data_IF_906491458807
#
_entry.id   IF_906491458807
#
_cell.length_a   1.000
_cell.length_b   1.000
_cell.length_c   1.000
_cell.angle_alpha   90.00
_cell.angle_beta   90.00
_cell.angle_gamma   90.00
#
_symmetry.space_group_name_H-M   'P 1'
#
loop_
_entity.id
_entity.type
_entity.pdbx_description
1 polymer ?
#
# COMPACT_ATOMS: atom_id res chain seq x y z
N UNK A 1 -43.95 -52.36 42.94
CA UNK A 1 -42.20 -51.67 43.48
C UNK A 1 -41.98 -51.19 41.79
N UNK A 2 -42.40 -51.38 40.75
CA UNK A 2 -42.18 -50.92 39.42
C UNK A 2 -41.97 -49.41 39.23
N UNK A 3 -43.06 -48.91 40.10
CA UNK A 3 -43.32 -47.52 39.80
C UNK A 3 -42.46 -46.18 40.11
N UNK A 4 -41.57 -46.63 41.46
CA UNK A 4 -40.75 -46.29 42.53
C UNK A 4 -39.49 -45.90 41.46
N UNK A 5 -39.18 -46.85 40.94
CA UNK A 5 -38.13 -47.17 40.33
C UNK A 5 -37.94 -46.07 39.20
N UNK A 6 -38.83 -46.61 38.44
CA UNK A 6 -38.97 -45.79 36.83
C UNK A 6 -38.96 -44.24 37.50
N UNK A 7 -39.72 -43.58 38.70
CA UNK A 7 -39.54 -42.74 38.56
C UNK A 7 -38.38 -41.81 39.21
N UNK A 8 -37.27 -42.67 40.06
CA UNK A 8 -36.00 -42.49 40.62
C UNK A 8 -35.13 -42.23 38.99
N UNK A 9 -35.43 -43.38 37.86
CA UNK A 9 -34.57 -43.42 36.49
C UNK A 9 -35.35 -42.10 35.64
N UNK A 10 -36.10 -41.31 35.82
CA UNK A 10 -36.83 -40.42 34.95
C UNK A 10 -35.88 -39.38 35.55
N UNK A 11 -36.11 -39.52 37.14
CA UNK A 11 -35.21 -38.00 37.88
C UNK A 11 -33.67 -38.07 37.56
N UNK A 12 -33.09 -39.14 37.38
CA UNK A 12 -31.99 -39.00 37.06
C UNK A 12 -31.03 -38.92 35.65
N UNK A 13 -32.13 -39.31 34.39
CA UNK A 13 -32.21 -38.87 33.60
C UNK A 13 -32.67 -37.57 33.31
N UNK A 14 -33.56 -36.55 33.99
CA UNK A 14 -33.55 -35.51 33.83
C UNK A 14 -32.38 -34.57 34.73
N UNK A 15 -31.57 -34.91 35.64
CA UNK A 15 -30.04 -34.45 35.87
C UNK A 15 -29.09 -34.60 35.17
N UNK A 16 -28.85 -35.71 34.42
CA UNK A 16 -27.84 -36.32 33.70
C UNK A 16 -27.95 -35.26 31.89
N UNK A 17 -29.42 -34.11 31.93
CA UNK A 17 -29.68 -33.97 30.46
C UNK A 17 -28.86 -32.30 31.04
N UNK A 18 -29.76 -32.26 32.37
CA UNK A 18 -29.20 -30.30 32.68
C UNK A 18 -27.56 -30.36 32.63
N UNK A 19 -27.03 -31.67 33.37
CA UNK A 19 -25.81 -31.34 33.72
C UNK A 19 -24.53 -31.50 31.78
N UNK A 20 -25.06 -32.42 31.15
CA UNK A 20 -24.94 -32.60 29.24
C UNK A 20 -25.24 -30.63 28.82
N UNK A 21 -26.22 -30.49 29.26
CA UNK A 21 -26.67 -28.90 28.53
C UNK A 21 -25.47 -28.03 29.08
N UNK A 22 -25.24 -27.99 30.86
CA UNK A 22 -23.94 -27.17 31.12
C UNK A 22 -22.75 -27.34 30.52
N UNK A 23 -22.46 -28.53 30.27
CA UNK A 23 -21.06 -29.12 29.92
C UNK A 23 -21.17 -28.84 28.48
N UNK A 24 -21.92 -28.73 27.76
CA UNK A 24 -22.32 -28.29 26.41
C UNK A 24 -21.97 -26.47 25.77
N UNK A 25 -22.50 -26.04 26.85
CA UNK A 25 -22.79 -24.53 26.99
C UNK A 25 -20.53 -23.63 27.26
N UNK A 26 -20.50 -24.77 28.65
CA UNK A 26 -19.00 -24.57 28.67
C UNK A 26 -18.12 -24.87 27.46
N UNK A 27 -18.46 -26.06 26.88
CA UNK A 27 -17.59 -26.18 25.83
C UNK A 27 -17.63 -25.17 24.63
N UNK A 28 -18.88 -24.76 24.27
CA UNK A 28 -18.82 -24.05 23.14
C UNK A 28 -18.39 -22.95 23.55
N UNK A 29 -18.73 -21.69 24.78
CA UNK A 29 -17.75 -21.12 24.90
C UNK A 29 -16.54 -21.73 25.38
N UNK A 30 -15.48 -22.31 25.37
CA UNK A 30 -14.09 -23.12 25.24
C UNK A 30 -13.79 -22.83 24.02
N UNK A 31 -14.75 -23.49 23.18
CA UNK A 31 -13.93 -23.31 21.64
C UNK A 31 -14.11 -22.29 20.80
N UNK A 32 -15.21 -21.10 21.48
CA UNK A 32 -14.84 -19.96 21.07
C UNK A 32 -14.08 -19.09 21.36
N UNK A 33 -13.41 -19.38 22.70
CA UNK A 33 -12.09 -18.39 23.13
C UNK A 33 -10.76 -19.02 22.31
N UNK A 34 -10.84 -20.11 21.96
CA UNK A 34 -9.88 -21.14 21.50
C UNK A 34 -9.59 -20.44 19.97
N UNK A 35 -10.84 -20.43 19.71
CA UNK A 35 -10.51 -19.51 18.15
C UNK A 35 -10.41 -18.08 18.20
N UNK A 36 -10.79 -17.45 19.03
CA UNK A 36 -10.28 -15.96 19.66
C UNK A 36 -9.07 -16.12 19.39
N UNK A 37 -8.27 -17.06 20.35
CA UNK A 37 -6.98 -16.57 20.49
C UNK A 37 -5.96 -17.00 19.67
N UNK A 38 -6.34 -18.55 18.74
CA UNK A 38 -5.50 -18.88 17.59
C UNK A 38 -5.66 -17.47 16.55
N UNK A 39 -6.96 -17.04 15.92
CA UNK A 39 -6.71 -15.60 14.88
C UNK A 39 -5.84 -14.72 15.66
N UNK A 40 -5.89 -14.77 17.29
CA UNK A 40 -5.02 -13.57 17.76
C UNK A 40 -3.61 -13.70 17.61
N UNK A 41 -2.82 -14.96 17.53
CA UNK A 41 -1.65 -15.28 17.31
C UNK A 41 -1.13 -15.46 15.77
N UNK A 42 -2.59 -15.38 15.62
CA UNK A 42 -2.38 -15.55 13.67
C UNK A 42 -1.29 -14.48 13.04
N UNK A 43 -1.59 -13.44 13.64
CA UNK A 43 -1.86 -11.92 13.48
C UNK A 43 0.14 -11.60 13.79
N UNK A 44 0.29 -11.26 12.27
CA UNK A 44 1.89 -10.47 12.21
C UNK A 44 2.47 -9.73 11.40
N UNK A 45 3.47 -8.89 11.63
CA UNK A 45 3.37 -7.96 10.66
C UNK A 45 3.67 -8.15 8.76
N UNK A 46 3.54 -9.42 8.82
CA UNK A 46 3.63 -10.10 7.51
C UNK A 46 2.11 -10.65 6.69
N UNK A 47 1.14 -10.63 7.64
CA UNK A 47 -0.41 -11.15 7.17
C UNK A 47 -1.19 -10.16 7.43
N UNK A 48 -1.25 -9.46 8.75
CA UNK A 48 -1.75 -8.47 9.00
C UNK A 48 -1.32 -7.11 9.23
N UNK A 49 -2.34 -5.91 8.91
CA UNK A 49 -2.10 -4.76 9.02
C UNK A 49 -1.63 -4.01 10.15
N UNK A 50 -0.99 -5.01 10.92
CA UNK A 50 -0.05 -4.40 12.24
C UNK A 50 1.12 -3.88 11.65
N UNK A 51 1.87 -2.73 12.31
CA UNK A 51 2.51 -1.93 11.83
C UNK A 51 4.71 -3.16 12.93
N UNK A 52 5.23 -3.15 11.86
CA UNK A 52 6.09 -3.69 12.74
C UNK A 52 6.55 -3.51 13.55
N UNK A 53 6.56 -2.04 14.36
CA UNK A 53 6.80 -1.61 15.48
C UNK A 53 5.72 -2.61 16.90
N UNK A 54 4.88 -3.10 16.85
CA UNK A 54 3.70 -3.63 17.55
C UNK A 54 3.41 -5.21 17.47
N UNK A 55 4.69 -5.72 16.00
CA UNK A 55 4.75 -6.83 16.32
C UNK A 55 5.75 -7.43 17.02
N UNK A 56 5.50 -7.69 18.28
CA UNK A 56 6.41 -8.27 19.29
C UNK A 56 6.86 -9.36 19.07
N UNK A 57 6.31 -10.45 18.43
CA UNK A 57 6.78 -11.80 17.72
C UNK A 57 7.85 -12.08 16.57
N UNK A 58 8.01 -10.44 16.16
CA UNK A 58 8.66 -10.02 15.33
C UNK A 58 10.17 -10.44 15.24
N UNK A 59 10.43 -11.73 14.34
CA UNK A 59 11.80 -12.14 14.38
C UNK A 59 12.66 -10.59 14.17
N UNK A 60 13.71 -10.47 15.06
CA UNK A 60 14.58 -9.36 15.02
C UNK A 60 15.60 -9.56 13.78
N UNK A 61 15.54 -8.47 13.07
CA UNK A 61 16.40 -8.25 11.63
C UNK A 61 17.73 -8.97 11.42
N UNK A 62 18.19 -9.13 9.95
CA UNK A 62 19.22 -9.95 9.73
C UNK A 62 20.12 -9.34 10.42
N UNK A 63 21.24 -10.36 10.69
CA UNK A 63 22.25 -10.04 11.20
C UNK A 63 23.22 -8.64 9.99
N UNK A 64 23.66 -7.55 10.78
CA UNK A 64 24.73 -6.72 10.20
C UNK A 64 25.55 -7.76 9.12
N UNK A 65 25.52 -7.24 8.09
CA UNK A 65 26.65 -7.89 6.75
C UNK A 65 28.07 -7.12 7.44
N UNK A 66 29.00 -7.88 6.84
CA UNK A 66 30.36 -7.48 7.57
C UNK A 66 30.88 -6.69 5.47
N UNK A 67 29.54 -6.44 5.53
CA UNK A 67 30.29 -6.14 4.11
C UNK A 67 29.77 -4.08 3.89
N UNK A 68 31.08 -3.59 3.39
CA UNK A 68 30.64 -2.23 3.43
C UNK A 68 30.02 -1.45 2.56
N UNK A 69 28.94 -0.81 3.38
CA UNK A 69 28.03 0.38 2.39
C UNK A 69 28.51 0.73 0.99
N UNK A 70 28.07 0.53 0.11
CA UNK A 70 28.16 0.95 -1.43
C UNK A 70 28.29 -0.14 -2.64
N UNK A 71 28.96 0.02 -3.96
CA UNK A 71 28.82 -1.08 -4.48
C UNK A 71 29.98 -1.97 -4.48
N UNK A 72 29.80 -3.25 -4.34
CA UNK A 72 31.18 -4.35 -4.05
C UNK A 72 32.16 -3.66 -4.69
N UNK A 73 32.78 -4.48 -4.35
CA UNK A 73 34.89 -4.22 -5.05
C UNK A 73 34.54 -4.71 -6.41
N UNK A 74 35.20 -4.50 -7.43
CA UNK A 74 34.91 -5.09 -8.78
C UNK A 74 33.65 -4.36 -9.49
N UNK A 75 32.24 -3.95 -8.88
CA UNK A 75 31.81 -3.08 -9.92
C UNK A 75 32.11 -1.85 -10.51
N UNK A 76 32.08 -1.40 -11.65
CA UNK A 76 32.16 -0.42 -12.49
C UNK A 76 30.80 0.52 -11.65
N UNK A 77 31.24 1.49 -11.71
CA UNK A 77 30.48 2.46 -11.25
C UNK A 77 29.56 3.41 -12.47
N UNK A 78 28.13 2.84 -11.95
CA UNK A 78 27.29 3.86 -13.00
C UNK A 78 26.58 4.96 -12.83
N UNK A 79 27.20 6.01 -13.22
CA UNK A 79 26.36 7.54 -13.06
C UNK A 79 25.43 7.76 -14.52
N UNK A 80 24.80 8.61 -13.90
CA UNK A 80 23.67 8.99 -14.86
C UNK A 80 24.92 10.00 -15.87
N UNK A 81 24.64 9.99 -17.38
CA UNK A 81 24.93 10.71 -17.58
C UNK A 81 24.47 11.96 -17.97
N UNK A 82 25.44 13.30 -18.48
CA UNK A 82 25.66 14.87 -18.60
C UNK A 82 24.34 14.97 -19.37
N UNK A 83 23.50 15.39 -19.59
CA UNK A 83 22.96 16.03 -20.45
C UNK A 83 23.25 17.45 -21.67
N UNK A 84 22.53 17.85 -22.80
CA UNK A 84 22.80 19.31 -23.32
C UNK A 84 22.45 19.95 -22.06
N UNK A 85 22.44 21.05 -21.78
CA UNK A 85 21.62 21.66 -20.94
C UNK A 85 21.47 23.03 -21.49
N UNK A 86 19.83 23.39 -21.75
CA UNK A 86 19.04 24.41 -22.41
C UNK A 86 19.89 25.76 -21.73
N UNK A 87 20.08 25.62 -20.61
CA UNK A 87 20.40 26.88 -19.66
C UNK A 87 21.65 26.30 -18.93
N UNK A 88 22.65 27.22 -18.63
CA UNK A 88 23.81 27.64 -17.89
C UNK A 88 23.72 28.40 -16.91
N UNK A 89 23.45 28.39 -15.67
CA UNK A 89 23.51 29.41 -14.33
C UNK A 89 25.10 29.10 -13.50
N UNK A 90 26.09 29.86 -13.58
CA UNK A 90 27.18 29.66 -12.91
C UNK A 90 26.79 30.01 -11.39
N UNK A 91 27.23 29.26 -10.36
CA UNK A 91 27.65 29.38 -9.03
C UNK A 91 28.84 29.85 -8.99
N UNK A 92 29.03 31.04 -8.69
CA UNK A 92 30.25 31.31 -8.08
C UNK A 92 30.54 31.56 -6.56
N UNK A 93 31.82 30.86 -5.91
CA UNK A 93 32.22 30.40 -4.44
C UNK A 93 32.65 32.28 -3.80
N UNK A 94 31.99 32.67 -2.82
CA UNK A 94 32.46 34.16 -2.73
C UNK A 94 33.88 33.54 -1.68
N UNK A 95 34.78 34.58 -2.34
CA UNK A 95 36.30 34.28 -2.17
C UNK A 95 36.80 34.23 -0.66
N UNK A 96 35.73 34.77 -0.22
CA UNK A 96 36.17 34.59 1.40
C UNK A 96 35.07 33.83 2.06
N UNK A 97 36.57 32.64 2.82
CA UNK A 97 35.69 31.62 4.04
C UNK A 97 34.80 32.01 4.95
N UNK A 98 34.05 31.56 5.80
CA UNK A 98 33.39 31.84 6.36
C UNK A 98 34.34 32.09 7.99
N UNK A 99 35.53 31.97 7.80
CA UNK A 99 36.81 31.54 8.90
C UNK A 99 37.72 33.00 8.21
N UNK A 100 36.78 33.88 7.06
CA UNK A 100 37.61 34.94 6.91
C UNK A 100 38.66 34.81 6.18
N UNK A 101 39.09 33.65 5.88
CA UNK A 101 40.31 32.93 4.88
C UNK A 101 39.89 33.27 3.40
N UNK A 102 40.86 33.52 2.55
CA UNK A 102 40.38 33.20 0.77
C UNK A 102 40.69 31.70 0.51
N UNK A 103 39.33 31.82 -0.68
CA UNK A 103 39.21 30.44 -1.40
C UNK A 103 40.18 29.81 -2.06
N UNK A 104 40.65 28.81 -2.00
CA UNK A 104 41.37 27.95 -3.76
C UNK A 104 40.25 27.39 -4.41
N UNK A 105 40.34 27.49 -5.24
CA UNK A 105 39.35 27.13 -6.31
C UNK A 105 39.58 25.99 -6.64
N UNK A 106 39.10 24.97 -6.73
CA UNK A 106 39.50 23.45 -7.42
C UNK A 106 38.55 23.15 -8.63
N UNK A 107 38.24 21.66 -9.10
CA UNK A 107 37.27 21.69 -9.98
C UNK A 107 35.94 22.16 -9.84
N UNK A 108 35.24 22.49 -11.09
CA UNK A 108 33.92 22.03 -10.71
C UNK A 108 33.10 21.13 -11.01
N UNK A 109 32.00 20.88 -10.46
CA UNK A 109 31.02 20.50 -10.26
C UNK A 109 29.61 20.51 -10.73
N UNK A 110 29.21 19.30 -11.95
CA UNK A 110 28.18 20.26 -12.74
C UNK A 110 26.85 19.57 -11.55
N UNK A 111 25.78 20.07 -11.53
CA UNK A 111 24.36 20.09 -10.70
C UNK A 111 23.76 20.17 -11.90
N UNK A 112 22.55 19.48 -12.68
CA UNK A 112 21.58 19.59 -13.48
C UNK A 112 20.20 19.30 -13.16
N UNK A 113 19.12 20.46 -12.82
CA UNK A 113 17.72 20.40 -12.51
C UNK A 113 17.29 20.18 -13.78
N UNK A 114 16.64 18.94 -13.56
CA UNK A 114 15.73 18.50 -15.01
C UNK A 114 14.10 18.98 -14.32
N UNK A 115 13.63 19.98 -14.90
CA UNK A 115 11.90 20.26 -15.18
C UNK A 115 11.47 20.28 -16.57
N UNK A 116 9.82 20.11 -16.37
CA UNK A 116 9.41 19.89 -17.40
C UNK A 116 8.60 21.12 -17.15
N UNK A 117 8.82 21.66 -18.28
CA UNK A 117 7.91 23.13 -18.68
C UNK A 117 6.30 22.77 -18.40
N UNK A 118 5.79 23.93 -18.36
CA UNK A 118 4.02 24.22 -17.53
C UNK A 118 3.62 22.84 -19.04
N UNK A 119 3.07 22.08 -18.37
CA UNK A 119 2.02 21.23 -19.65
C UNK A 119 0.82 21.57 -19.94
N UNK A 120 0.45 22.36 -20.84
CA UNK A 120 -1.31 22.40 -20.81
C UNK A 120 -1.96 21.25 -21.78
N UNK A 121 -3.24 20.97 -21.35
CA UNK A 121 -3.97 20.33 -22.13
C UNK A 121 -4.36 20.40 -22.99
N UNK A 122 -4.18 19.97 -23.88
CA UNK A 122 -4.93 19.86 -25.54
C UNK A 122 -6.47 19.69 -25.70
N UNK A 123 -7.10 20.90 -25.69
CA UNK A 123 -8.58 20.52 -25.23
C UNK A 123 -8.98 20.57 -27.00
N UNK A 124 -9.98 19.47 -26.96
CA UNK A 124 -10.70 19.40 -28.39
C UNK A 124 -12.25 19.46 -27.86
N UNK A 125 -12.88 20.18 -28.24
CA UNK A 125 -14.55 20.21 -28.10
C UNK A 125 -15.30 20.14 -29.60
N UNK A 126 -15.85 18.70 -29.22
CA UNK A 126 -16.99 18.08 -30.43
C UNK A 126 -18.24 18.67 -30.02
N UNK A 127 -18.84 19.79 -31.41
CA UNK A 127 -20.33 20.36 -31.00
C UNK A 127 -21.25 19.07 -31.82
N UNK A 128 -22.03 18.52 -31.30
CA UNK A 128 -22.43 17.72 -31.68
C UNK A 128 -24.10 18.66 -31.85
N UNK A 129 -24.45 17.91 -33.20
CA UNK A 129 -25.83 18.44 -33.73
C UNK A 129 -27.02 17.39 -32.84
N UNK A 130 -28.34 18.35 -32.44
CA UNK A 130 -29.16 17.24 -32.26
C UNK A 130 -30.22 18.19 -33.13
N UNK A 131 -31.53 16.73 -33.31
CA UNK A 131 -33.14 17.36 -33.96
C UNK A 131 -33.53 16.79 -33.07
N UNK A 132 -34.91 16.23 -33.83
CA UNK A 132 -36.06 15.43 -33.56
C UNK A 132 -36.61 15.26 -35.23
N UNK A 133 -36.83 13.81 -34.83
CA UNK A 133 -37.64 13.14 -36.45
C UNK A 133 -38.82 13.93 -37.06
N UNK A 134 -39.65 14.58 -37.88
CA UNK A 134 -40.77 15.17 -37.65
C UNK A 134 -41.75 14.34 -38.28
N UNK A 135 -41.46 12.94 -38.47
CA UNK A 135 -42.81 11.63 -38.79
C UNK A 135 -42.73 11.32 -37.15
N UNK A 136 -41.69 10.38 -36.30
CA UNK A 136 -41.76 9.92 -34.73
C UNK A 136 -41.57 11.03 -34.10
N UNK A 137 -41.26 12.17 -34.46
CA UNK A 137 -41.18 12.81 -32.90
C UNK A 137 -39.83 12.15 -32.20
N UNK A 138 -39.02 10.85 -32.64
CA UNK A 138 -37.49 10.60 -31.79
C UNK A 138 -36.58 11.31 -31.92
N UNK A 139 -35.65 11.82 -30.81
CA UNK A 139 -34.47 12.48 -30.96
C UNK A 139 -33.35 11.96 -31.55
N UNK A 140 -32.70 12.64 -32.36
CA UNK A 140 -31.43 11.76 -33.11
C UNK A 140 -30.51 12.97 -32.51
N UNK A 141 -29.08 12.54 -32.21
CA UNK A 141 -27.85 13.24 -32.16
C UNK A 141 -26.80 12.99 -32.46
N UNK A 142 -26.01 13.88 -33.42
CA UNK A 142 -24.72 13.49 -34.32
C UNK A 142 -23.70 12.21 -33.09
N UNK A 143 -23.26 11.38 -34.04
CA UNK A 143 -21.93 11.09 -33.30
C UNK A 143 -21.02 11.30 -33.29
N UNK A 144 -20.12 10.91 -32.61
CA UNK A 144 -18.58 11.19 -32.25
C UNK A 144 -17.92 10.44 -33.38
N UNK A 145 -16.75 11.04 -34.47
CA UNK A 145 -15.92 11.09 -35.18
C UNK A 145 -15.78 9.64 -34.53
N UNK A 146 -14.92 8.03 -34.99
CA UNK A 146 -14.85 6.99 -34.45
C UNK A 146 -13.50 7.03 -34.74
N UNK A 147 -13.23 7.33 -35.26
CA UNK A 147 -11.23 8.15 -35.64
C UNK A 147 -11.00 9.14 -34.19
N UNK A 148 -10.47 8.77 -33.18
CA UNK A 148 -9.78 9.51 -32.64
C UNK A 148 -8.56 9.75 -33.31
N UNK A 149 -8.12 11.00 -33.72
CA UNK A 149 -7.24 11.01 -34.38
C UNK A 149 -6.15 11.43 -33.27
N UNK A 150 -5.33 10.73 -33.02
CA UNK A 150 -4.23 10.68 -32.23
C UNK A 150 -3.62 11.96 -31.37
N UNK A 151 -4.22 12.02 -30.77
CA UNK A 151 -3.74 13.88 -29.80
C UNK A 151 -2.26 13.22 -28.80
N UNK A 152 -1.08 13.48 -29.76
CA UNK A 152 0.75 13.41 -29.28
C UNK A 152 0.15 14.18 -28.04
#
# INVERSE_FOLDING_TARGET
MTTALQGKIVAENANLKEEIKALSRENDSLKAKIVELEDKLGLNSQNSSLPPSRDIYRKKGKKKSDKNPGGQPGHKAHKRELMAADEVVSCIIDKICMCESKVILEDEIVHQKVELPEIKPIVTEYRLQRGRCRVCNKRITANLPKVLQEIF
#
